data_IF_934517061816
#
_entry.id   IF_934517061816
#
_cell.length_a   1.000
_cell.length_b   1.000
_cell.length_c   1.000
_cell.angle_alpha   90.00
_cell.angle_beta   90.00
_cell.angle_gamma   90.00
#
_symmetry.space_group_name_H-M   'P 1'
#
loop_
_entity.id
_entity.type
_entity.pdbx_description
1 polymer ?
#
# COMPACT_ATOMS: atom_id res chain seq x y z
N UNK A 1 -33.36 -0.56 2.82
CA UNK A 1 -31.69 -0.01 3.00
C UNK A 1 -31.82 1.36 1.45
N UNK A 2 -32.51 2.38 1.54
CA UNK A 2 -32.60 3.59 0.60
C UNK A 2 -31.06 3.67 0.05
N UNK A 3 -30.83 3.77 -1.23
CA UNK A 3 -29.90 5.03 -1.89
C UNK A 3 -30.10 6.18 -2.10
N UNK A 4 -29.93 7.25 -2.18
CA UNK A 4 -30.90 7.98 -2.64
C UNK A 4 -30.30 8.68 -3.90
N UNK A 5 -30.88 8.92 -4.76
CA UNK A 5 -30.57 8.84 -6.32
C UNK A 5 -30.71 10.42 -6.72
N UNK A 6 -29.64 10.54 -6.78
CA UNK A 6 -29.39 12.84 -7.38
C UNK A 6 -29.58 12.35 -8.70
N UNK A 7 -30.49 13.15 -9.08
CA UNK A 7 -30.97 13.63 -10.75
C UNK A 7 -30.62 15.22 -10.79
N UNK A 8 -29.55 15.32 -12.16
CA UNK A 8 -29.14 16.20 -12.04
C UNK A 8 -29.71 16.30 -13.61
N UNK A 9 -30.23 17.71 -14.08
CA UNK A 9 -31.28 17.57 -14.94
C UNK A 9 -30.46 18.82 -16.38
N UNK A 10 -30.31 17.98 -17.25
CA UNK A 10 -30.01 18.97 -18.31
C UNK A 10 -29.21 20.86 -18.55
N UNK A 11 -27.89 20.32 -19.03
CA UNK A 11 -27.54 21.12 -20.28
C UNK A 11 -26.47 20.85 -21.10
N UNK A 12 -26.29 20.88 -22.17
CA UNK A 12 -25.58 20.20 -22.90
C UNK A 12 -24.36 20.43 -23.49
N UNK A 13 -23.34 19.83 -23.35
CA UNK A 13 -21.87 19.99 -24.12
C UNK A 13 -20.57 20.96 -23.48
N UNK A 14 -19.75 20.47 -23.11
CA UNK A 14 -18.70 20.13 -23.25
C UNK A 14 -17.48 19.31 -22.58
N UNK A 15 -16.42 17.96 -22.86
CA UNK A 15 -15.72 17.76 -22.27
C UNK A 15 -16.30 16.70 -21.48
N UNK A 16 -16.38 15.31 -21.33
CA UNK A 16 -16.04 14.11 -20.20
C UNK A 16 -15.08 14.50 -19.48
N UNK A 17 -14.44 14.51 -18.81
CA UNK A 17 -13.58 14.70 -17.34
C UNK A 17 -13.15 13.27 -18.20
N UNK A 18 -11.36 13.38 -18.06
CA UNK A 18 -10.94 12.29 -18.25
C UNK A 18 -11.51 11.07 -16.84
N UNK A 19 -12.08 9.84 -16.70
CA UNK A 19 -12.54 9.63 -15.78
C UNK A 19 -11.55 8.50 -14.70
N UNK A 20 -10.29 9.11 -14.49
CA UNK A 20 -9.51 8.83 -13.53
C UNK A 20 -10.12 7.74 -12.27
N UNK A 21 -9.62 6.69 -12.83
CA UNK A 21 -10.30 5.31 -11.93
C UNK A 21 -9.42 5.86 -10.78
N UNK A 22 -10.19 5.39 -9.88
CA UNK A 22 -9.44 5.71 -8.36
C UNK A 22 -8.23 4.88 -8.25
N UNK A 23 -7.35 5.02 -7.18
CA UNK A 23 -6.08 3.95 -7.52
C UNK A 23 -6.85 3.49 -6.06
N UNK A 24 -7.14 1.93 -5.91
CA UNK A 24 -7.89 1.28 -5.01
C UNK A 24 -6.55 0.27 -4.62
N UNK A 25 -6.07 0.95 -3.26
CA UNK A 25 -4.76 0.35 -2.52
C UNK A 25 -5.35 -0.33 -0.86
N UNK A 26 -5.03 -1.85 -1.28
CA UNK A 26 -5.33 -2.57 -0.22
C UNK A 26 -4.14 -3.28 0.33
N UNK A 27 -3.86 -3.01 2.02
CA UNK A 27 -2.53 -3.78 2.60
C UNK A 27 -3.37 -4.53 3.11
N UNK A 28 -2.51 -5.45 3.03
CA UNK A 28 -2.48 -7.32 3.81
C UNK A 28 -2.05 -7.13 5.35
N UNK A 29 -2.67 -7.73 6.17
CA UNK A 29 -2.48 -7.82 7.81
C UNK A 29 -1.13 -8.35 7.56
N UNK A 30 -0.07 -7.60 8.21
CA UNK A 30 0.86 -8.41 8.97
C UNK A 30 1.22 -9.40 9.32
N UNK A 31 1.78 -10.42 9.46
CA UNK A 31 1.98 -11.26 10.18
C UNK A 31 2.87 -12.34 10.68
N UNK A 32 3.44 -13.21 11.79
CA UNK A 32 4.96 -13.50 11.91
C UNK A 32 4.72 -15.27 11.01
N UNK A 33 6.05 -15.21 10.84
CA UNK A 33 6.11 -16.56 9.91
C UNK A 33 5.75 -17.82 11.02
N UNK A 34 6.18 -18.07 12.15
CA UNK A 34 6.07 -19.09 12.91
C UNK A 34 4.62 -19.04 13.72
N UNK A 35 4.51 -20.11 14.11
CA UNK A 35 3.22 -20.46 14.47
C UNK A 35 3.04 -20.12 16.13
N UNK A 36 2.07 -19.72 16.62
CA UNK A 36 1.46 -19.59 17.72
C UNK A 36 0.84 -20.57 18.42
N UNK A 37 0.86 -20.43 19.87
CA UNK A 37 0.30 -21.13 21.00
C UNK A 37 -1.30 -21.83 20.86
N UNK A 38 -2.10 -21.34 19.60
CA UNK A 38 -3.14 -20.96 19.92
C UNK A 38 -3.51 -21.71 18.45
N UNK A 39 -2.72 -22.19 17.01
CA UNK A 39 -2.65 -22.74 16.02
C UNK A 39 -2.90 -21.67 14.97
N UNK A 40 -2.32 -20.67 15.37
CA UNK A 40 -2.12 -19.60 14.24
C UNK A 40 -0.76 -18.62 13.96
N UNK A 41 -0.78 -17.32 13.99
CA UNK A 41 0.37 -16.77 13.81
C UNK A 41 -0.06 -15.50 14.52
N UNK A 42 0.85 -14.55 15.02
CA UNK A 42 0.86 -13.43 15.46
C UNK A 42 0.94 -12.08 14.64
N UNK A 43 0.84 -11.10 14.94
CA UNK A 43 1.16 -9.66 14.41
C UNK A 43 2.68 -9.53 13.92
N UNK A 44 3.01 -9.43 12.50
CA UNK A 44 4.20 -9.24 12.38
C UNK A 44 4.66 -7.77 11.62
N UNK A 45 5.64 -7.71 12.05
CA UNK A 45 6.67 -6.31 11.33
C UNK A 45 6.04 -5.77 10.38
N UNK A 46 5.98 -6.47 8.80
CA UNK A 46 6.01 -6.57 7.70
C UNK A 46 4.90 -7.74 6.58
N UNK A 47 4.62 -7.10 5.82
CA UNK A 47 3.58 -7.50 4.90
C UNK A 47 3.18 -6.95 4.08
N UNK A 48 1.76 -7.79 2.92
CA UNK A 48 2.32 -7.04 1.38
C UNK A 48 1.08 -6.07 1.42
N UNK A 49 1.34 -5.02 0.33
CA UNK A 49 0.37 -4.24 -0.15
C UNK A 49 -0.19 -4.28 -1.52
N UNK A 50 -1.15 -4.31 -2.10
CA UNK A 50 -1.41 -4.43 -3.64
C UNK A 50 -1.96 -2.95 -4.20
N UNK A 51 -1.37 -2.37 -4.82
CA UNK A 51 -1.74 -1.16 -5.35
C UNK A 51 -2.78 -1.87 -6.95
N UNK A 52 -4.02 -0.80 -7.27
CA UNK A 52 -4.60 -1.20 -8.66
C UNK A 52 -5.17 -0.15 -8.63
N UNK A 53 -5.17 0.37 -10.53
CA UNK A 53 -5.67 1.71 -10.92
C UNK A 53 -4.78 1.47 -12.02
N UNK A 54 -5.85 2.41 -12.86
CA UNK A 54 -5.81 2.69 -15.15
C UNK A 54 -4.03 3.35 -15.02
N UNK A 55 -3.42 4.33 -13.51
CA UNK A 55 -2.24 4.66 -13.87
C UNK A 55 -1.11 3.93 -13.27
N UNK A 56 -1.47 2.79 -12.58
CA UNK A 56 -0.61 2.01 -11.80
C UNK A 56 0.29 1.02 -12.48
N UNK A 57 2.18 1.90 -12.57
CA UNK A 57 3.57 1.01 -12.76
C UNK A 57 2.84 -0.20 -12.49
N UNK A 58 2.68 -1.89 -12.85
CA UNK A 58 2.07 -2.96 -12.86
C UNK A 58 4.00 -3.38 -12.18
N UNK A 59 3.84 -4.49 -11.41
CA UNK A 59 5.54 -5.25 -10.89
C UNK A 59 5.75 -4.82 -9.84
N UNK A 60 6.24 -6.16 -8.80
CA UNK A 60 7.00 -6.64 -7.81
C UNK A 60 8.04 -5.54 -7.00
N UNK A 61 7.26 -4.57 -6.30
CA UNK A 61 8.35 -3.62 -5.36
C UNK A 61 8.86 -3.66 -4.10
N UNK A 62 10.03 -4.38 -4.57
CA UNK A 62 10.28 -5.33 -3.30
C UNK A 62 11.19 -6.54 -3.73
N UNK A 63 11.70 -6.86 -2.63
CA UNK A 63 11.74 -8.82 -2.93
C UNK A 63 11.10 -9.57 -2.07
N UNK A 64 11.27 -10.84 -2.68
CA UNK A 64 10.91 -12.05 -1.89
C UNK A 64 11.77 -12.44 -0.42
N UNK A 65 11.11 -12.27 0.98
CA UNK A 65 12.15 -12.53 1.94
C UNK A 65 12.86 -14.39 1.79
N UNK A 66 13.63 -14.24 2.48
CA UNK A 66 13.88 -15.78 2.88
C UNK A 66 13.44 -16.61 4.09
N UNK A 67 12.32 -17.22 4.12
CA UNK A 67 11.86 -18.00 5.22
C UNK A 67 12.52 -18.59 6.42
N UNK A 68 13.80 -19.12 6.48
CA UNK A 68 14.49 -20.12 6.96
C UNK A 68 14.22 -19.64 8.22
N UNK A 69 14.05 -20.04 10.10
CA UNK A 69 13.81 -19.31 10.86
C UNK A 69 15.33 -19.68 11.31
N UNK A 70 16.48 -18.85 10.97
CA UNK A 70 18.06 -18.41 11.07
C UNK A 70 17.77 -17.32 12.28
N UNK A 71 18.61 -17.46 13.42
CA UNK A 71 18.72 -15.93 13.78
C UNK A 71 19.29 -14.77 12.85
N UNK A 72 20.25 -15.68 12.27
CA UNK A 72 21.07 -15.32 10.73
C UNK A 72 20.61 -14.55 9.55
N UNK A 73 19.52 -15.16 10.35
CA UNK A 73 18.60 -14.78 8.22
C UNK A 73 19.07 -13.08 8.14
N UNK A 74 19.27 -12.51 7.07
CA UNK A 74 19.29 -11.07 6.50
C UNK A 74 17.95 -10.24 6.98
N UNK A 75 17.05 -11.44 6.48
CA UNK A 75 15.36 -10.79 5.74
C UNK A 75 14.27 -11.17 6.83
N UNK A 76 15.17 -11.21 8.08
CA UNK A 76 14.27 -11.43 9.33
C UNK A 76 14.68 -10.80 10.28
N UNK A 77 13.79 -10.12 11.56
CA UNK A 77 14.43 -9.46 12.54
C UNK A 77 13.68 -10.25 13.88
N UNK A 78 14.24 -9.37 15.30
CA UNK A 78 13.55 -10.27 16.11
C UNK A 78 13.71 -11.53 16.66
N UNK A 79 14.95 -11.86 16.91
CA UNK A 79 15.24 -13.60 16.10
C UNK A 79 15.17 -14.55 15.23
N UNK A 80 14.61 -13.84 14.41
CA UNK A 80 13.97 -14.77 13.03
C UNK A 80 12.39 -14.92 13.14
N UNK A 81 11.51 -14.31 14.24
CA UNK A 81 10.37 -14.15 14.10
C UNK A 81 9.65 -13.52 13.60
N UNK A 82 10.26 -12.20 12.93
CA UNK A 82 9.16 -11.16 12.04
C UNK A 82 9.62 -11.12 10.82
N UNK A 83 9.24 -10.94 9.63
CA UNK A 83 9.90 -10.72 8.13
C UNK A 83 10.20 -9.19 8.13
N UNK A 84 11.79 -8.65 8.13
CA UNK A 84 12.24 -7.41 8.30
C UNK A 84 11.41 -6.66 6.47
N UNK A 85 10.98 -5.58 7.13
CA UNK A 85 10.25 -4.51 5.70
C UNK A 85 11.31 -3.98 4.77
N UNK A 86 11.21 -4.02 3.45
CA UNK A 86 11.98 -3.21 2.45
C UNK A 86 11.66 -1.72 2.47
N UNK A 87 10.05 -1.76 2.15
CA UNK A 87 9.25 -0.50 2.17
C UNK A 87 8.51 -0.25 3.07
N UNK A 88 8.81 0.94 3.09
CA UNK A 88 7.67 1.27 4.22
C UNK A 88 6.26 2.14 4.18
N UNK A 89 5.28 1.38 4.53
CA UNK A 89 4.05 1.62 4.03
C UNK A 89 3.79 3.38 3.64
N UNK A 90 4.15 4.38 4.55
CA UNK A 90 3.76 5.54 4.49
C UNK A 90 4.91 6.51 3.16
N UNK A 91 5.86 5.80 2.69
CA UNK A 91 6.10 5.54 1.43
C UNK A 91 5.41 5.56 0.48
N UNK A 92 4.63 4.34 0.28
CA UNK A 92 3.41 4.11 -0.60
C UNK A 92 2.35 4.86 -0.63
N UNK A 93 1.98 5.54 0.87
CA UNK A 93 0.99 6.35 0.86
C UNK A 93 1.29 8.10 0.32
N UNK A 94 2.70 8.32 0.55
CA UNK A 94 3.31 9.56 0.28
C UNK A 94 3.21 9.55 -1.15
N UNK A 95 3.53 8.82 -2.16
CA UNK A 95 3.67 8.14 -3.56
C UNK A 95 1.64 8.62 -3.69
N UNK A 96 0.43 7.85 -3.50
CA UNK A 96 -0.44 7.99 -3.75
C UNK A 96 -1.03 9.70 -3.74
N UNK A 97 -0.38 10.05 -2.53
CA UNK A 97 -1.16 11.53 -2.07
C UNK A 97 -0.20 12.33 -2.77
N UNK A 98 0.98 12.46 -3.56
CA UNK A 98 1.56 13.62 -4.59
C UNK A 98 0.90 13.41 -5.75
N UNK A 99 1.19 11.89 -6.16
CA UNK A 99 1.31 11.65 -7.57
C UNK A 99 -0.66 11.13 -8.20
N UNK A 100 -1.12 10.84 -7.48
CA UNK A 100 -2.78 10.38 -7.83
C UNK A 100 -3.46 11.27 -7.24
N UNK A 101 -3.45 12.12 -5.89
CA UNK A 101 -4.29 13.04 -5.25
C UNK A 101 -3.69 14.23 -5.41
N UNK A 102 -2.24 14.31 -5.65
CA UNK A 102 -1.99 15.71 -5.94
C UNK A 102 -2.03 16.69 -4.90
N UNK A 103 -2.03 16.36 -3.74
CA UNK A 103 -1.56 17.37 -2.44
C UNK A 103 -0.51 16.93 -2.17
N UNK A 104 -0.28 17.50 -1.01
CA UNK A 104 1.66 17.43 0.03
C UNK A 104 1.82 16.40 1.18
N UNK A 105 1.68 15.36 0.77
CA UNK A 105 2.31 14.17 1.16
C UNK A 105 2.84 14.49 3.04
N UNK A 106 3.66 15.08 3.15
CA UNK A 106 4.47 15.68 3.92
C UNK A 106 3.58 16.57 4.97
N UNK A 107 2.72 17.11 4.46
CA UNK A 107 1.51 18.25 5.52
C UNK A 107 0.35 17.24 5.94
N UNK A 108 0.17 16.02 4.91
CA UNK A 108 -0.67 15.01 5.87
C UNK A 108 -0.21 14.06 6.87
N UNK A 109 1.21 13.76 6.07
CA UNK A 109 1.76 12.45 7.55
C UNK A 109 2.46 13.03 8.35
N UNK A 110 2.81 14.43 8.47
CA UNK A 110 3.72 15.25 9.63
C UNK A 110 5.07 15.13 9.43
N UNK A 111 5.63 14.11 8.55
CA UNK A 111 7.12 14.00 8.32
C UNK A 111 7.18 13.96 6.40
N UNK A 112 8.79 13.86 5.59
CA UNK A 112 8.75 13.36 4.60
C UNK A 112 8.79 11.90 4.34
N UNK A 113 8.23 11.27 4.12
CA UNK A 113 8.27 10.08 3.42
C UNK A 113 8.61 9.45 1.97
N UNK A 114 8.54 10.60 1.14
CA UNK A 114 8.44 10.07 -0.09
C UNK A 114 10.16 9.32 -0.04
N UNK A 115 10.20 8.32 -1.19
CA UNK A 115 10.79 7.43 -1.36
C UNK A 115 11.17 7.25 -3.00
N UNK A 116 12.17 8.45 -3.66
CA UNK A 116 11.75 8.17 -5.51
C UNK A 116 12.03 7.03 -6.12
N UNK A 117 12.36 6.05 -5.40
CA UNK A 117 12.56 4.53 -5.79
C UNK A 117 11.34 3.90 -5.97
N UNK A 118 10.68 4.32 -5.38
CA UNK A 118 8.75 3.99 -5.59
C UNK A 118 8.03 4.49 -6.92
N UNK A 119 7.76 3.88 -7.54
CA UNK A 119 7.43 4.50 -9.29
C UNK A 119 6.43 3.55 -9.49
N UNK A 120 5.62 3.47 -8.86
CA UNK A 120 4.49 2.51 -8.86
C UNK A 120 3.41 3.28 -9.34
N UNK A 121 3.19 4.61 -9.66
CA UNK A 121 2.37 5.51 -9.99
C UNK A 121 3.10 6.65 -10.89
#
# INVERSE_FOLDING_TARGET
>A
MFFSRIMWRYLPSQVQPPTLSPAQTLALKRRRINENGSFGTDHGAAGTMLVMGGKVNGGLYGTAPLLSLDPQNPTLENNAADVHYETDFRSVYARIIDDWLGADSRAILGDDFRKPSLTFV
#
